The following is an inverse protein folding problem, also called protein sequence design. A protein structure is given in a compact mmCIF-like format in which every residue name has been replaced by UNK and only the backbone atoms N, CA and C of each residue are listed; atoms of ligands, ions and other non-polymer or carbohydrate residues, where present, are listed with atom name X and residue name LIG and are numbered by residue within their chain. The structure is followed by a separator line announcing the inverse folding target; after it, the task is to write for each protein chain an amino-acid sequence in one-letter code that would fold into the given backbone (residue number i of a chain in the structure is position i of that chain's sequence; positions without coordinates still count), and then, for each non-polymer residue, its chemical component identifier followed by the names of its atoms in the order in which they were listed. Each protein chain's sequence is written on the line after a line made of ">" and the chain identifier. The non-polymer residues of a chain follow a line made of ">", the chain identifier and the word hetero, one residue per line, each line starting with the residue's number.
data_IF_878315589744
#
_entry.id   IF_878315589744
#
_cell.length_a   1.000
_cell.length_b   1.000
_cell.length_c   1.000
_cell.angle_alpha   90.00
_cell.angle_beta   90.00
_cell.angle_gamma   90.00
#
_symmetry.space_group_name_H-M   'P 1'
#
loop_
_entity.id
_entity.type
_entity.pdbx_description
1 polymer ?
#
# COMPACT_ATOMS: atom_id res chain seq x y z
N UNK A 1 12.54 17.48 -25.77
CA UNK A 1 12.90 17.08 -23.80
C UNK A 1 11.90 16.35 -23.61
N UNK A 2 12.22 15.00 -22.96
CA UNK A 2 11.21 13.66 -22.54
C UNK A 2 10.89 14.43 -21.18
N UNK A 3 9.70 14.73 -20.86
CA UNK A 3 9.48 15.15 -19.28
C UNK A 3 9.42 13.74 -18.66
N UNK A 4 10.71 13.51 -18.01
CA UNK A 4 10.48 12.20 -17.31
C UNK A 4 9.58 12.52 -15.76
N UNK A 5 8.57 12.54 -16.32
CA UNK A 5 7.49 12.86 -15.34
C UNK A 5 7.56 12.00 -13.95
N UNK A 6 8.08 12.29 -12.49
CA UNK A 6 8.62 11.87 -11.64
C UNK A 6 6.96 10.59 -10.96
N UNK A 7 7.73 9.39 -11.13
CA UNK A 7 5.81 8.30 -10.88
C UNK A 7 5.89 8.47 -9.46
N UNK A 8 4.58 8.90 -9.25
CA UNK A 8 4.31 9.24 -7.68
C UNK A 8 3.41 7.47 -7.16
N UNK A 9 3.52 7.19 -6.22
CA UNK A 9 2.89 5.90 -5.80
C UNK A 9 1.48 6.41 -5.77
N UNK A 10 0.45 5.27 -6.01
CA UNK A 10 -0.87 4.81 -5.71
C UNK A 10 -1.19 3.90 -5.04
N UNK A 11 -1.87 3.91 -4.00
CA UNK A 11 -2.19 2.77 -3.04
C UNK A 11 -3.59 2.37 -2.92
N UNK A 12 -3.79 1.68 -3.01
CA UNK A 12 -5.39 0.93 -3.44
C UNK A 12 -5.92 -0.16 -2.45
N UNK A 13 -6.82 0.19 -2.08
CA UNK A 13 -7.55 -1.29 -1.75
C UNK A 13 -7.99 -2.29 -2.85
N UNK A 14 -7.44 -3.26 -3.04
CA UNK A 14 -7.72 -4.67 -3.63
C UNK A 14 -8.49 -5.39 -3.29
N UNK A 15 -9.30 -6.49 -4.29
CA UNK A 15 -9.47 -7.82 -3.77
C UNK A 15 -9.85 -8.43 -5.37
N UNK A 16 -8.70 -9.22 -5.75
CA UNK A 16 -8.54 -10.35 -6.51
C UNK A 16 -9.52 -11.24 -6.32
N UNK A 17 -10.82 -11.61 -6.81
CA UNK A 17 -11.61 -12.68 -7.21
C UNK A 17 -12.92 -12.28 -6.62
N UNK A 18 -13.67 -13.81 -5.78
CA UNK A 18 -15.49 -12.87 -5.51
C UNK A 18 -15.50 -11.88 -4.39
N UNK A 19 -16.15 -11.18 -4.77
CA UNK A 19 -16.22 -9.68 -4.26
C UNK A 19 -16.44 -10.11 -2.38
N UNK A 20 -15.13 -10.06 -1.38
CA UNK A 20 -15.09 -9.57 -0.35
C UNK A 20 -15.56 -8.55 0.33
N UNK A 21 -16.24 -8.39 0.98
CA UNK A 21 -17.01 -6.84 1.95
C UNK A 21 -16.98 -5.96 0.82
N UNK A 22 -18.25 -5.66 0.50
CA UNK A 22 -18.95 -4.35 0.03
C UNK A 22 -18.07 -3.89 -1.02
N UNK A 23 -17.03 -4.26 -1.47
CA UNK A 23 -15.81 -3.21 -2.00
C UNK A 23 -15.73 -3.63 -3.76
N UNK A 24 -17.37 -2.63 -3.87
CA UNK A 24 -17.43 -2.48 -5.68
C UNK A 24 -16.52 -1.75 -6.54
N UNK A 25 -15.41 -1.40 -5.86
CA UNK A 25 -14.38 -0.85 -6.72
C UNK A 25 -13.08 -0.83 -5.86
N UNK A 26 -12.12 -0.58 -6.78
CA UNK A 26 -10.75 -0.22 -6.47
C UNK A 26 -10.77 1.06 -5.49
N UNK A 27 -10.67 1.23 -4.07
CA UNK A 27 -10.97 2.55 -3.74
C UNK A 27 -9.48 2.90 -3.29
N UNK A 28 -9.58 4.05 -3.65
CA UNK A 28 -8.09 4.45 -3.81
C UNK A 28 -8.04 5.32 -2.04
N UNK A 29 -6.50 4.81 -1.79
CA UNK A 29 -6.72 5.29 0.27
C UNK A 29 -5.55 6.52 0.26
N UNK A 30 -4.81 6.21 -1.20
CA UNK A 30 -3.79 7.45 -0.90
C UNK A 30 -2.79 7.69 -1.78
N UNK A 31 -2.14 8.70 -2.24
CA UNK A 31 -1.22 8.81 -3.57
C UNK A 31 -0.38 9.56 -2.44
N UNK A 32 0.99 8.61 -2.64
CA UNK A 32 2.12 9.82 -2.13
C UNK A 32 3.76 9.79 -3.15
N UNK A 33 4.20 10.74 -2.24
CA UNK A 33 5.25 11.25 -3.23
C UNK A 33 6.39 10.40 -3.89
N UNK A 34 6.36 10.92 -4.80
CA UNK A 34 7.75 10.42 -6.00
C UNK A 34 8.88 10.41 -5.01
N UNK A 35 9.17 10.88 -4.17
CA UNK A 35 10.47 11.14 -3.17
C UNK A 35 10.70 10.26 -2.51
N UNK A 36 9.61 9.44 -2.11
CA UNK A 36 9.64 8.18 -1.23
C UNK A 36 10.29 6.85 -1.99
N UNK A 37 11.07 6.52 -0.85
CA UNK A 37 11.58 5.19 -1.21
C UNK A 37 10.68 3.60 -1.15
N UNK A 38 10.86 2.74 -2.19
CA UNK A 38 10.38 1.91 -1.64
C UNK A 38 10.12 1.32 -0.34
N UNK A 39 11.33 1.31 0.82
CA UNK A 39 10.76 1.46 1.82
C UNK A 39 10.09 1.82 2.73
N UNK A 40 10.14 3.49 2.33
CA UNK A 40 9.41 4.27 3.26
C UNK A 40 7.52 3.93 2.93
N UNK A 41 7.34 3.95 1.38
CA UNK A 41 5.96 3.40 0.98
C UNK A 41 5.69 1.92 1.49
N UNK A 42 6.24 0.79 1.53
CA UNK A 42 6.33 -0.67 2.06
C UNK A 42 5.90 -0.28 3.71
N UNK A 43 6.74 0.68 4.61
CA UNK A 43 6.27 1.75 5.71
C UNK A 43 4.49 1.48 6.17
N UNK A 44 4.80 2.84 4.89
CA UNK A 44 3.02 3.17 5.31
C UNK A 44 2.10 2.37 4.77
N UNK A 45 2.57 1.24 4.10
CA UNK A 45 1.38 0.37 3.53
C UNK A 45 1.02 -0.33 4.83
N UNK A 46 2.14 -1.00 5.31
CA UNK A 46 1.46 -1.37 7.13
C UNK A 46 0.70 -0.71 7.68
N UNK A 47 1.23 0.30 7.76
CA UNK A 47 0.86 1.01 9.15
C UNK A 47 -0.82 1.50 8.82
N UNK A 48 -1.13 1.80 7.45
CA UNK A 48 -2.45 2.06 6.25
C UNK A 48 -3.42 0.98 6.67
N UNK A 49 -3.03 -0.38 6.49
CA UNK A 49 -3.21 -1.89 6.99
C UNK A 49 -3.84 -2.23 8.07
N UNK A 50 -2.85 -1.71 9.23
CA UNK A 50 -3.06 -1.67 10.91
C UNK A 50 -4.44 -1.21 10.95
N UNK A 51 -4.45 0.10 10.27
CA UNK A 51 -5.50 0.86 10.22
C UNK A 51 -6.73 0.52 10.51
N UNK A 52 -7.19 -0.54 10.06
CA UNK A 52 -8.31 -1.56 10.20
C UNK A 52 -8.50 -2.31 11.46
N UNK A 53 -7.67 -2.33 12.08
CA UNK A 53 -7.57 -2.62 13.60
C UNK A 53 -7.73 -1.60 14.65
N UNK A 54 -8.71 -1.90 15.63
CA UNK A 54 -8.33 -0.92 16.72
C UNK A 54 -6.77 -0.54 17.52
N UNK A 55 -5.99 -0.48 16.77
CA UNK A 55 -4.57 -0.30 17.26
C UNK A 55 -4.03 1.39 17.28
N UNK A 56 -3.92 1.59 18.13
CA UNK A 56 -3.00 3.06 18.96
C UNK A 56 -2.05 2.95 17.20
N UNK A 57 -1.71 4.40 17.20
CA UNK A 57 -0.51 5.25 16.61
C UNK A 57 1.04 4.17 16.68
N UNK A 58 1.24 4.20 18.15
CA UNK A 58 2.53 3.65 18.29
C UNK A 58 2.05 2.02 17.68
N UNK A 59 1.33 1.19 18.24
CA UNK A 59 1.09 0.22 17.74
C UNK A 59 1.36 0.13 16.15
N UNK A 60 0.31 0.82 15.40
CA UNK A 60 0.58 0.53 13.76
C UNK A 60 2.27 1.11 13.27
N UNK A 61 2.78 1.69 14.08
CA UNK A 61 4.30 2.31 14.11
C UNK A 61 4.90 0.78 13.99
N UNK A 62 4.68 0.41 15.28
CA UNK A 62 5.02 -1.16 15.28
C UNK A 62 5.66 -2.26 14.28
N UNK A 63 4.21 -2.43 13.71
CA UNK A 63 4.00 -3.15 13.02
C UNK A 63 4.97 -2.57 11.62
N UNK A 64 4.71 -1.02 11.32
CA UNK A 64 5.38 -1.12 9.80
C UNK A 64 7.12 -0.70 9.99
N UNK A 65 7.45 -0.93 11.24
CA UNK A 65 9.05 -0.70 11.15
C UNK A 65 9.18 -2.17 11.58
N UNK A 66 8.54 -2.88 11.67
CA UNK A 66 9.36 -4.40 11.93
C UNK A 66 10.05 -4.75 10.55
N UNK A 67 10.58 -5.56 10.71
CA UNK A 67 11.45 -6.27 9.97
C UNK A 67 10.76 -7.52 8.94
N UNK A 68 10.11 -8.02 9.80
CA UNK A 68 8.82 -9.35 9.80
C UNK A 68 7.66 -8.38 8.46
N UNK A 69 7.36 -8.87 7.27
CA UNK A 69 6.50 -8.67 6.96
C UNK A 69 5.89 -9.62 6.68
N UNK A 70 5.29 -10.23 6.98
CA UNK A 70 4.41 -11.55 6.88
C UNK A 70 3.28 -10.65 6.11
N UNK A 71 3.13 -11.52 4.62
CA UNK A 71 2.26 -10.92 3.93
C UNK A 71 2.56 -10.05 3.34
N UNK A 72 3.88 -9.46 2.58
CA UNK A 72 3.77 -8.70 1.49
C UNK A 72 4.33 -9.61 0.55
N UNK A 73 3.93 -9.45 -0.91
CA UNK A 73 3.98 -9.84 -1.82
C UNK A 73 4.78 -8.63 -2.88
N UNK A 74 5.47 -9.18 -3.77
CA UNK A 74 6.27 -7.77 -4.77
C UNK A 74 6.56 -8.60 -6.04
N UNK A 75 6.45 -7.75 -6.96
CA UNK A 75 5.35 -8.29 -8.40
C UNK A 75 6.26 -7.19 -9.41
N UNK A 76 7.50 -6.57 -10.03
CA UNK A 76 7.04 -6.04 -11.25
C UNK A 76 7.24 -4.79 -10.42
N UNK A 77 7.84 -4.89 -9.31
CA UNK A 77 8.18 -2.94 -9.01
C UNK A 77 7.46 -2.07 -7.76
N UNK A 78 5.87 -3.59 -8.11
CA UNK A 78 4.75 -3.32 -7.59
C UNK A 78 4.43 -4.24 -6.13
N UNK A 79 3.52 -3.28 -5.12
CA UNK A 79 3.72 -5.10 -4.02
C UNK A 79 2.30 -4.86 -3.48
N UNK A 80 2.08 -6.13 -3.04
CA UNK A 80 0.42 -5.93 -2.02
C UNK A 80 1.01 -6.25 -0.83
N UNK A 81 0.17 -5.99 0.55
CA UNK A 81 0.20 -5.96 1.51
C UNK A 81 -1.04 -6.54 2.30
N UNK A 82 -1.15 -7.46 3.30
CA UNK A 82 -2.34 -8.00 3.77
C UNK A 82 -3.05 -8.89 3.38
N UNK A 83 -4.44 -9.53 4.71
CA UNK A 83 -5.28 -10.45 3.80
C UNK A 83 -6.68 -9.67 2.71
N UNK A 84 -7.48 -10.32 1.84
CA UNK A 84 -8.26 -9.90 1.85
C UNK A 84 -9.18 -9.10 2.31
N UNK A 85 -9.87 -7.78 1.84
CA UNK A 85 -9.17 -7.12 0.81
C UNK A 85 -7.51 -6.51 1.24
N UNK A 86 -6.82 -6.55 0.18
CA UNK A 86 -5.29 -6.22 0.28
C UNK A 86 -5.09 -4.79 0.38
N UNK A 87 -3.78 -4.02 0.68
CA UNK A 87 -3.36 -3.24 0.00
C UNK A 87 -2.49 -3.13 -0.96
N UNK A 88 -2.81 -2.78 -2.45
CA UNK A 88 -2.10 -2.62 -3.49
C UNK A 88 -1.56 -1.34 -3.85
N UNK A 89 -0.06 -1.32 -3.85
CA UNK A 89 1.20 -0.09 -4.27
C UNK A 89 1.20 -0.44 -5.07
N UNK A 90 1.14 0.84 -6.53
CA UNK A 90 2.22 1.17 -7.53
C UNK A 90 2.45 1.85 -8.25
N UNK A 91 2.86 2.04 -9.12
CA UNK A 91 3.66 3.39 -9.62
C UNK A 91 2.98 4.29 -10.38
N UNK A 92 2.57 5.30 -11.02
CA UNK A 92 1.69 6.12 -11.82
C UNK A 92 2.33 7.20 -12.15
N UNK A 93 2.50 7.31 -13.72
CA UNK A 93 2.25 8.74 -14.38
C UNK A 93 1.18 9.47 -13.49
N UNK A 94 1.86 11.34 -13.34
CA UNK A 94 1.29 12.16 -12.49
C UNK A 94 1.33 13.27 -13.82
#
# INVERSE_FOLDING_TARGET
>A
MASRGRKAWLITWEDFGRKHWGLRKRRVVTILSPRLTVRHVKQIVVALWCAQADLTLSERMGFALSRERRFLFEEGGEFFFGLKPYLYARKIAT
#
